data_IF_750687348254
#
_entry.id   IF_750687348254
#
_cell.length_a   1.000
_cell.length_b   1.000
_cell.length_c   1.000
_cell.angle_alpha   90.00
_cell.angle_beta   90.00
_cell.angle_gamma   90.00
#
_symmetry.space_group_name_H-M   'P 1'
#
loop_
_entity.id
_entity.type
_entity.pdbx_description
1 polymer ?
#
# COMPACT_ATOMS: atom_id res chain seq x y z
N UNK A 1 6.12 13.14 1.90
CA UNK A 1 5.06 13.79 0.74
C UNK A 1 3.50 13.81 1.17
N UNK A 2 3.05 15.29 0.96
CA UNK A 2 1.21 15.29 1.72
C UNK A 2 0.54 15.56 0.00
N UNK A 3 -0.23 14.88 -0.02
CA UNK A 3 -1.21 14.81 -1.88
C UNK A 3 -1.92 16.26 -1.18
N UNK A 4 -2.02 17.01 -2.42
CA UNK A 4 -2.52 18.28 -2.68
C UNK A 4 -4.22 17.56 -3.17
N UNK A 5 -5.52 17.85 -2.80
CA UNK A 5 -6.42 17.23 -3.37
C UNK A 5 -7.63 18.63 -3.48
N UNK A 6 -7.25 19.54 -3.32
CA UNK A 6 -8.26 20.71 -3.49
C UNK A 6 -8.30 20.81 -4.97
N UNK A 7 -7.89 20.80 -5.95
CA UNK A 7 -8.35 20.38 -7.27
C UNK A 7 -7.52 19.38 -7.82
N UNK A 8 -8.09 19.69 -9.66
CA UNK A 8 -7.53 18.57 -10.48
C UNK A 8 -6.09 18.69 -10.56
N UNK A 9 -6.03 20.26 -10.83
CA UNK A 9 -4.67 20.74 -10.90
C UNK A 9 -3.71 20.35 -9.63
N UNK A 10 -4.27 20.49 -8.39
CA UNK A 10 -3.18 20.32 -7.22
C UNK A 10 -3.14 18.27 -6.65
N UNK A 11 -3.81 17.94 -7.80
CA UNK A 11 -3.62 16.45 -7.92
C UNK A 11 -2.83 15.96 -8.84
N UNK A 12 -2.89 16.79 -10.01
CA UNK A 12 -1.76 15.96 -11.17
C UNK A 12 -1.06 16.96 -10.37
N UNK A 13 -0.13 17.92 -10.02
CA UNK A 13 1.13 18.13 -9.66
C UNK A 13 1.51 17.08 -7.98
N UNK A 14 0.72 16.89 -7.31
CA UNK A 14 0.95 16.24 -6.36
C UNK A 14 1.23 14.44 -7.11
N UNK A 15 0.96 14.19 -7.96
CA UNK A 15 1.32 13.08 -9.29
C UNK A 15 2.82 13.28 -9.48
N UNK A 16 3.11 14.56 -10.28
CA UNK A 16 4.35 14.19 -10.39
C UNK A 16 5.19 14.56 -9.74
N UNK A 17 5.24 15.02 -8.51
CA UNK A 17 5.70 15.38 -7.51
C UNK A 17 5.98 14.06 -6.79
N UNK A 18 4.60 13.37 -6.77
CA UNK A 18 5.13 11.84 -5.97
C UNK A 18 5.95 10.45 -7.43
N UNK A 19 5.43 11.17 -7.91
CA UNK A 19 6.16 9.91 -9.35
C UNK A 19 8.02 10.02 -9.47
N UNK A 20 8.22 11.54 -9.39
CA UNK A 20 9.36 12.56 -9.20
C UNK A 20 10.06 11.76 -8.09
N UNK A 21 9.86 11.89 -6.52
CA UNK A 21 10.28 11.65 -5.67
C UNK A 21 10.79 9.48 -5.20
N UNK A 22 9.49 9.20 -5.63
CA UNK A 22 9.40 7.77 -5.96
C UNK A 22 10.99 7.74 -7.15
N UNK A 23 11.47 7.89 -7.97
CA UNK A 23 12.37 7.74 -8.62
C UNK A 23 13.57 7.69 -8.26
N UNK A 24 13.57 8.66 -6.90
CA UNK A 24 14.81 8.82 -5.95
C UNK A 24 15.01 8.40 -4.87
N UNK A 25 13.87 7.42 -4.73
CA UNK A 25 13.39 6.50 -3.14
C UNK A 25 13.99 5.08 -3.60
N UNK A 26 14.53 4.66 -2.27
CA UNK A 26 15.05 3.09 -2.70
C UNK A 26 13.68 2.51 -1.62
N UNK A 27 13.20 3.09 -0.33
CA UNK A 27 12.16 2.80 -0.20
C UNK A 27 11.26 3.74 0.42
N UNK A 28 9.48 3.37 -0.30
CA UNK A 28 8.03 3.61 0.33
C UNK A 28 7.67 3.38 1.72
N UNK A 29 7.30 4.18 2.25
CA UNK A 29 6.81 3.52 3.22
C UNK A 29 5.21 3.81 3.63
N UNK A 30 4.18 3.86 3.18
CA UNK A 30 2.67 4.20 3.88
C UNK A 30 2.42 3.97 5.10
N UNK A 31 2.17 4.70 6.23
CA UNK A 31 2.02 4.78 7.26
C UNK A 31 0.27 4.78 7.39
N UNK A 32 -0.17 4.03 8.78
CA UNK A 32 -1.77 3.81 9.20
C UNK A 32 -2.06 5.22 9.44
N UNK A 33 -3.50 5.01 9.78
CA UNK A 33 -4.36 6.07 9.89
C UNK A 33 -5.36 6.26 9.21
N UNK A 34 -6.94 7.10 9.53
CA UNK A 34 -7.93 6.65 9.19
C UNK A 34 -8.16 7.72 8.21
N UNK A 35 -9.04 6.92 7.04
CA UNK A 35 -9.27 8.19 5.67
C UNK A 35 -10.31 8.21 5.37
N UNK A 36 -11.09 9.67 5.76
CA UNK A 36 -12.79 9.35 5.32
C UNK A 36 -12.78 8.84 4.23
N UNK A 37 -14.12 8.22 4.19
CA UNK A 37 -14.70 7.53 2.70
C UNK A 37 -14.14 6.34 3.01
N UNK A 38 -13.49 5.84 3.93
CA UNK A 38 -12.73 4.10 3.90
C UNK A 38 -14.01 3.08 4.08
N UNK A 39 -14.90 3.58 4.76
CA UNK A 39 -16.36 2.37 5.10
C UNK A 39 -17.16 3.08 3.72
N UNK A 40 -17.65 1.84 3.31
CA UNK A 40 -18.29 0.90 3.94
C UNK A 40 -17.21 -0.31 3.81
N UNK A 41 -16.36 -0.54 2.79
CA UNK A 41 -15.85 -1.08 1.45
C UNK A 41 -14.30 -1.39 2.03
N UNK A 42 -14.13 -1.05 3.24
CA UNK A 42 -12.60 -1.28 3.90
C UNK A 42 -11.48 -0.11 3.22
N UNK A 43 -10.87 -0.06 4.04
CA UNK A 43 -9.60 1.21 4.42
C UNK A 43 -8.72 1.19 3.05
N UNK A 44 -8.12 2.23 3.05
CA UNK A 44 -6.73 2.12 1.65
C UNK A 44 -7.37 2.72 0.26
N UNK A 45 -8.86 3.08 0.19
CA UNK A 45 -9.22 3.71 -1.49
C UNK A 45 -8.66 4.48 -1.74
N UNK A 46 -8.51 5.92 -0.69
CA UNK A 46 -7.60 6.64 -1.60
C UNK A 46 -6.32 6.84 -1.82
N UNK A 47 -5.85 5.68 -1.19
CA UNK A 47 -4.11 5.07 -1.46
C UNK A 47 -3.80 4.71 -2.50
N UNK A 48 -5.11 3.43 -2.61
CA UNK A 48 -5.06 2.89 -4.28
C UNK A 48 -5.51 3.35 -4.65
N UNK A 49 -6.39 4.39 -4.90
CA UNK A 49 -7.05 5.29 -6.11
C UNK A 49 -5.62 6.37 -6.67
N UNK A 50 -4.82 7.01 -5.75
CA UNK A 50 -3.64 7.44 -6.22
C UNK A 50 -2.39 6.84 -6.43
N UNK A 51 -2.14 5.52 -6.09
CA UNK A 51 -1.14 4.66 -6.04
C UNK A 51 -1.62 4.16 -7.69
N UNK A 52 -2.70 4.03 -8.28
CA UNK A 52 -3.21 3.16 -9.64
C UNK A 52 -2.87 4.51 -10.74
N UNK A 53 -2.41 5.86 -10.48
CA UNK A 53 -2.19 6.77 -11.59
C UNK A 53 -0.63 6.14 -12.06
N UNK A 54 -1.30 6.68 -13.83
CA UNK A 54 -0.30 5.52 -14.51
C UNK A 54 1.07 6.12 -14.28
N UNK A 55 1.62 7.47 -13.93
CA UNK A 55 2.74 7.96 -13.72
C UNK A 55 3.38 6.97 -12.39
N UNK A 56 2.37 7.38 -11.35
CA UNK A 56 2.89 6.85 -10.05
C UNK A 56 3.12 5.29 -10.02
N UNK A 57 2.45 4.29 -10.54
CA UNK A 57 2.41 2.83 -10.83
C UNK A 57 3.40 2.60 -11.55
N UNK A 58 4.09 3.50 -12.86
CA UNK A 58 5.28 3.46 -13.51
C UNK A 58 6.61 3.47 -12.26
N UNK A 59 6.41 4.43 -11.56
CA UNK A 59 7.71 4.67 -10.75
C UNK A 59 7.73 3.65 -9.37
N UNK A 60 6.59 3.15 -9.07
CA UNK A 60 6.99 2.15 -7.98
C UNK A 60 7.32 0.65 -8.79
N UNK A 61 6.26 0.46 -9.95
CA UNK A 61 7.20 -0.93 -10.73
C UNK A 61 8.53 -0.55 -10.64
N UNK A 62 9.29 0.25 -11.59
CA UNK A 62 10.87 0.91 -11.90
C UNK A 62 11.50 0.60 -10.40
N UNK A 63 10.90 1.11 -9.15
CA UNK A 63 11.87 1.15 -8.15
C UNK A 63 11.77 -1.11 -7.71
N UNK A 64 10.31 -1.03 -7.37
CA UNK A 64 10.35 -3.17 -6.92
C UNK A 64 11.11 -3.66 -8.08
N UNK A 65 11.47 -3.47 -9.44
CA UNK A 65 11.47 -4.32 -10.22
C UNK A 65 12.42 -3.93 -10.94
N UNK A 66 13.39 -2.99 -10.78
CA UNK A 66 14.61 -2.57 -11.54
C UNK A 66 15.61 -2.02 -11.04
N UNK A 67 15.40 -1.60 -9.27
CA UNK A 67 15.84 -0.81 -8.45
C UNK A 67 16.05 -1.89 -6.92
N UNK A 68 15.27 -2.97 -7.09
CA UNK A 68 15.78 -3.43 -5.57
C UNK A 68 15.32 -3.02 -4.61
N UNK A 69 13.99 -1.71 -4.82
CA UNK A 69 13.68 -1.01 -3.56
C UNK A 69 12.33 -1.83 -2.88
N UNK A 70 11.97 -1.13 -1.79
CA UNK A 70 11.25 -2.06 -0.88
C UNK A 70 10.17 -0.95 -0.96
N UNK A 71 8.73 -1.88 -0.33
CA UNK A 71 7.61 -1.05 0.13
C UNK A 71 7.46 -1.47 1.59
N UNK A 72 7.06 -0.38 2.16
CA UNK A 72 6.60 -1.12 3.69
C UNK A 72 4.71 -0.33 4.06
N UNK A 73 3.66 -1.28 4.57
CA UNK A 73 2.52 -0.79 4.65
C UNK A 73 2.09 -1.18 6.16
N UNK A 74 1.67 -0.32 6.67
CA UNK A 74 1.41 -0.25 7.99
C UNK A 74 0.16 -0.40 8.34
N UNK A 75 -0.92 -0.81 9.11
CA UNK A 75 -2.34 -0.21 8.73
C UNK A 75 -2.95 -0.25 7.83
N UNK A 76 -3.58 0.80 7.71
CA UNK A 76 -4.67 1.35 6.30
C UNK A 76 -3.91 1.68 4.88
N UNK A 77 -2.35 1.92 5.69
CA UNK A 77 -1.14 1.13 4.41
C UNK A 77 -0.96 -0.04 4.16
N UNK A 78 -1.28 -0.64 4.88
CA UNK A 78 -0.86 -2.34 4.56
C UNK A 78 -2.21 -2.74 3.99
N UNK A 79 -3.26 -2.26 4.06
CA UNK A 79 -4.65 -2.56 3.47
C UNK A 79 -4.89 -2.56 1.90
N UNK A 80 -3.95 -1.08 2.16
CA UNK A 80 -3.65 -0.54 0.19
C UNK A 80 -2.85 -1.18 -0.52
N UNK A 81 -1.65 -1.73 0.36
CA UNK A 81 -0.70 -2.75 -0.45
C UNK A 81 -1.65 -3.85 -0.73
N UNK A 82 -2.68 -4.59 -0.12
CA UNK A 82 -3.09 -6.12 -0.39
C UNK A 82 -4.17 -5.45 -1.25
N UNK A 83 -4.74 -4.49 -1.38
CA UNK A 83 -5.60 -3.82 -2.31
C UNK A 83 -4.96 -3.43 -4.01
N UNK A 84 -3.65 -3.50 -3.72
CA UNK A 84 -3.15 -2.62 -4.71
C UNK A 84 -2.65 -3.87 -5.86
N UNK A 85 -2.92 -4.77 -5.07
CA UNK A 85 -1.72 -6.35 -5.32
C UNK A 85 -0.48 -6.84 -5.11
N UNK A 86 0.46 -5.93 -4.41
CA UNK A 86 1.68 -5.14 -4.32
C UNK A 86 2.39 -6.96 -3.12
N UNK A 87 1.35 -7.01 -2.26
CA UNK A 87 1.21 -7.59 -1.03
C UNK A 87 0.90 -9.28 -1.84
N UNK A 88 -0.36 -9.43 -2.86
CA UNK A 88 -0.27 -11.32 -3.40
C UNK A 88 0.84 -11.30 -4.44
N UNK A 89 1.19 -10.39 -5.17
CA UNK A 89 1.62 -10.12 -6.72
C UNK A 89 3.04 -9.25 -6.58
N UNK A 90 3.38 -9.02 -5.60
CA UNK A 90 4.72 -8.56 -5.94
C UNK A 90 4.06 -6.63 -6.84
N UNK A 91 3.15 -6.35 -7.58
CA UNK A 91 3.10 -5.63 -8.44
C UNK A 91 1.21 -4.89 -8.25
N UNK A 92 1.37 -3.81 -8.94
CA UNK A 92 0.16 -2.84 -9.07
C UNK A 92 -0.54 -3.62 -10.09
N UNK A 93 -2.00 -4.04 -9.73
CA UNK A 93 -2.35 -4.87 -10.59
C UNK A 93 -3.56 -4.59 -10.91
N UNK A 94 -4.67 -4.96 -11.40
CA UNK A 94 -6.43 -5.40 -10.77
C UNK A 94 -6.63 -6.64 -10.47
N UNK A 95 -7.71 -6.47 -9.25
CA UNK A 95 -8.39 -6.85 -8.51
C UNK A 95 -9.32 -7.72 -9.29
N UNK A 96 -9.67 -9.31 -9.15
CA UNK A 96 -10.27 -9.74 -9.29
C UNK A 96 -10.99 -10.40 -8.09
N UNK A 97 -12.33 -11.09 -8.67
CA UNK A 97 -13.27 -11.77 -7.83
C UNK A 97 -12.66 -12.41 -6.57
N UNK A 98 -11.35 -13.14 -7.04
CA UNK A 98 -10.87 -14.24 -6.63
C UNK A 98 -9.63 -13.68 -5.89
N UNK A 99 -9.17 -12.95 -6.11
CA UNK A 99 -7.95 -11.92 -5.34
C UNK A 99 -8.14 -11.24 -4.11
N UNK A 100 -7.00 -11.94 -3.04
CA UNK A 100 -6.81 -11.46 -1.71
C UNK A 100 -7.51 -10.26 -1.35
N UNK A 101 -8.32 -10.01 -0.11
CA UNK A 101 -8.40 -8.88 0.24
C UNK A 101 -8.75 -8.51 2.03
N UNK A 102 -8.72 -7.42 2.55
CA UNK A 102 -9.02 -7.61 3.50
C UNK A 102 -9.82 -5.96 3.41
N UNK A 103 -11.24 -6.87 5.06
CA UNK A 103 -12.58 -6.36 4.91
C UNK A 103 -12.71 -6.35 6.06
N UNK A 104 -14.13 -6.72 7.10
CA UNK A 104 -14.26 -6.17 8.08
C UNK A 104 -14.49 -8.08 8.62
N UNK A 105 -14.19 -7.91 9.72
CA UNK A 105 -14.46 -9.36 10.67
C UNK A 105 -15.59 -9.46 10.67
N UNK A 106 -15.82 -11.34 10.49
CA UNK A 106 -16.69 -11.97 9.71
C UNK A 106 -18.00 -11.66 11.66
N UNK A 107 -17.81 -11.20 12.43
CA UNK A 107 -17.73 -10.94 13.89
C UNK A 107 -18.53 -9.45 13.86
N UNK A 108 -18.65 -9.03 12.84
CA UNK A 108 -19.35 -7.29 12.51
C UNK A 108 -18.46 -6.36 13.51
N UNK A 109 -17.58 -6.59 14.45
CA UNK A 109 -16.44 -5.66 15.09
C UNK A 109 -15.42 -5.28 14.97
N UNK A 110 -14.70 -4.18 15.62
CA UNK A 110 -13.60 -4.40 15.75
C UNK A 110 -13.20 -5.13 17.19
N UNK A 111 -11.78 -6.03 16.62
CA UNK A 111 -11.09 -6.06 18.02
C UNK A 111 -9.71 -5.54 18.04
N UNK A 112 -9.77 -5.27 19.33
CA UNK A 112 -8.51 -4.47 19.85
C UNK A 112 -7.56 -5.34 21.16
N UNK A 113 -6.81 -6.21 20.64
CA UNK A 113 -5.96 -7.08 21.64
C UNK A 113 -4.50 -6.99 21.46
N UNK A 114 -3.84 -7.77 22.61
CA UNK A 114 -2.45 -8.41 21.71
C UNK A 114 -2.08 -9.71 21.56
N UNK A 115 -2.11 -9.62 20.60
CA UNK A 115 -1.96 -11.44 20.17
C UNK A 115 -0.28 -11.66 20.01
N UNK A 116 -0.35 -12.97 20.01
CA UNK A 116 1.02 -13.57 19.77
C UNK A 116 1.43 -13.64 17.98
N UNK A 117 2.22 -13.26 17.22
CA UNK A 117 2.45 -13.56 16.01
C UNK A 117 3.35 -14.26 15.96
N UNK A 118 3.50 -15.02 14.40
CA UNK A 118 4.57 -15.84 13.98
C UNK A 118 5.14 -15.47 12.76
N UNK A 119 6.64 -15.17 12.88
CA UNK A 119 7.34 -15.50 11.12
C UNK A 119 7.04 -15.86 10.59
N UNK A 120 6.40 -16.53 9.49
CA UNK A 120 6.19 -17.71 8.74
C UNK A 120 7.09 -17.77 7.47
N UNK A 121 8.01 -16.96 7.28
CA UNK A 121 8.95 -16.78 6.20
C UNK A 121 9.81 -15.79 6.63
N UNK A 122 11.01 -15.81 6.51
CA UNK A 122 12.47 -14.73 6.04
C UNK A 122 12.69 -14.24 5.10
N UNK A 123 11.73 -15.06 4.21
CA UNK A 123 12.33 -14.45 2.29
C UNK A 123 12.37 -12.50 2.47
N UNK A 124 11.60 -12.09 3.12
CA UNK A 124 11.45 -10.43 2.89
C UNK A 124 12.57 -10.37 3.56
N UNK A 125 13.21 -8.79 2.75
CA UNK A 125 14.49 -8.08 3.96
C UNK A 125 14.16 -7.35 4.34
N UNK A 126 12.90 -7.33 4.83
CA UNK A 126 12.37 -6.65 6.27
C UNK A 126 12.73 -7.99 7.25
N UNK A 127 12.45 -9.11 7.36
CA UNK A 127 12.40 -10.14 7.91
C UNK A 127 13.87 -10.71 8.07
N UNK A 128 14.82 -10.80 7.21
CA UNK A 128 15.79 -11.60 7.03
C UNK A 128 16.81 -12.31 8.02
N UNK A 129 16.92 -11.36 8.96
CA UNK A 129 17.39 -11.76 10.21
C UNK A 129 16.60 -12.43 11.10
N UNK A 130 15.21 -12.48 10.95
CA UNK A 130 14.53 -13.26 12.03
C UNK A 130 14.18 -14.59 11.63
N UNK A 131 13.89 -15.77 12.86
CA UNK A 131 14.06 -17.04 13.12
C UNK A 131 12.43 -17.24 12.53
N UNK A 132 11.99 -18.18 11.76
CA UNK A 132 10.85 -19.00 11.05
C UNK A 132 10.33 -19.97 12.51
#
# INVERSE_FOLDING_TARGET
MVVKNLSAAAIEESVEEAARIIKQSQIIMIPGGFSGGDEPEGSGKFITAFFRNPKVKDAVHELLKKRDGLMLGICNGFQALIKLGLVPYGEITDMTQDSPTLTFNTIARHQSMMVNTRIASNKSPWLADSRV
#
